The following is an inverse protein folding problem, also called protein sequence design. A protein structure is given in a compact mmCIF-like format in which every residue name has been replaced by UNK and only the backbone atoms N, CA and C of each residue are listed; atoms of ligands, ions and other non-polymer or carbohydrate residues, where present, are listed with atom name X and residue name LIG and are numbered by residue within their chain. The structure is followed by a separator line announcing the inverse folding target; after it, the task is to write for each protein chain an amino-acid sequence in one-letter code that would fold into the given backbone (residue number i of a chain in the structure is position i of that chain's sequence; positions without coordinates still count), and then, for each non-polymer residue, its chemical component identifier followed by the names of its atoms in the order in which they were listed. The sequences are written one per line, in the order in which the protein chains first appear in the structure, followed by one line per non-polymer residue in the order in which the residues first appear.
data_IF_172616616880
#
_entry.id   IF_172616616880
#
_cell.length_a   1.000
_cell.length_b   1.000
_cell.length_c   1.000
_cell.angle_alpha   90.00
_cell.angle_beta   90.00
_cell.angle_gamma   90.00
#
_symmetry.space_group_name_H-M   'P 1'
#
loop_
_entity.id
_entity.type
_entity.pdbx_description
1 polymer ?
#
# COMPACT_ATOMS: atom_id res chain seq x y z
N UNK A 1 3.47 -53.37 14.83
CA UNK A 1 3.40 -51.68 15.74
C UNK A 1 3.07 -50.45 14.97
N UNK A 2 2.51 -49.58 15.16
CA UNK A 2 1.73 -48.82 14.50
C UNK A 2 2.81 -47.35 14.08
N UNK A 3 2.52 -46.06 14.01
CA UNK A 3 2.97 -45.16 13.37
C UNK A 3 4.53 -44.38 13.07
N UNK A 4 4.63 -43.80 11.68
CA UNK A 4 3.68 -42.85 11.61
C UNK A 4 4.38 -41.46 11.34
N UNK A 5 3.70 -40.82 10.66
CA UNK A 5 4.90 -39.65 9.93
C UNK A 5 5.95 -39.63 8.81
N UNK A 6 5.11 -39.24 7.38
CA UNK A 6 5.47 -38.64 6.74
C UNK A 6 6.14 -36.99 7.78
N UNK A 7 6.97 -36.72 6.95
CA UNK A 7 6.85 -35.24 7.45
C UNK A 7 7.10 -34.81 5.47
N UNK A 8 6.34 -34.36 5.09
CA UNK A 8 6.39 -33.81 3.30
C UNK A 8 7.25 -32.19 3.94
N UNK A 9 8.36 -32.01 3.63
CA UNK A 9 8.92 -30.90 3.83
C UNK A 9 8.53 -29.84 2.80
N UNK A 10 7.31 -29.36 3.20
CA UNK A 10 6.69 -28.53 2.15
C UNK A 10 7.52 -27.35 1.81
N UNK A 11 8.23 -27.67 0.66
CA UNK A 11 9.31 -26.75 -0.39
C UNK A 11 8.15 -25.90 -0.68
N UNK A 12 8.10 -24.72 0.24
CA UNK A 12 7.33 -23.21 -0.37
C UNK A 12 8.48 -23.24 -1.75
N UNK A 13 8.51 -22.96 -3.08
CA UNK A 13 8.93 -22.42 -4.40
C UNK A 13 8.93 -21.34 -3.52
N UNK A 14 10.45 -20.44 -3.28
CA UNK A 14 10.46 -19.52 -2.88
C UNK A 14 10.25 -18.51 -4.40
N UNK A 15 8.92 -18.06 -4.58
CA UNK A 15 8.76 -17.09 -5.59
C UNK A 15 9.91 -16.13 -5.66
N UNK A 16 10.87 -15.95 -6.91
CA UNK A 16 12.01 -15.20 -6.96
C UNK A 16 11.86 -13.63 -6.90
N UNK A 17 11.26 -13.30 -5.90
CA UNK A 17 11.39 -11.61 -5.71
C UNK A 17 12.42 -11.14 -5.64
N UNK A 18 12.98 -10.50 -6.63
CA UNK A 18 14.03 -9.82 -6.40
C UNK A 18 13.97 -8.77 -5.63
N UNK A 19 14.26 -9.08 -3.69
CA UNK A 19 14.17 -8.06 -2.87
C UNK A 19 15.50 -7.06 -3.29
N UNK A 20 15.24 -6.04 -4.00
CA UNK A 20 16.19 -4.58 -4.07
C UNK A 20 15.57 -4.25 -2.69
N UNK A 21 16.91 -4.84 -1.60
CA UNK A 21 17.06 -3.64 -0.64
C UNK A 21 17.68 -2.56 -1.55
N UNK A 22 16.84 -1.41 -1.20
CA UNK A 22 17.24 0.13 -1.40
C UNK A 22 17.84 0.23 -0.29
N UNK A 23 19.43 0.07 0.05
CA UNK A 23 20.40 0.54 0.71
C UNK A 23 20.10 2.32 0.52
N UNK A 24 19.12 2.85 1.44
CA UNK A 24 19.69 4.32 1.35
C UNK A 24 18.48 4.69 2.61
N UNK A 25 18.44 4.66 3.86
CA UNK A 25 18.13 5.33 4.83
C UNK A 25 17.52 4.54 6.08
N UNK A 26 16.90 5.16 7.28
CA UNK A 26 16.27 4.32 7.91
C UNK A 26 15.27 3.02 7.54
N UNK A 27 15.23 2.01 8.35
CA UNK A 27 14.52 1.09 7.77
C UNK A 27 12.89 1.64 7.90
N UNK A 28 12.43 0.99 6.84
CA UNK A 28 10.73 1.70 6.39
C UNK A 28 9.76 0.91 7.09
N UNK A 29 10.10 -0.70 7.75
CA UNK A 29 9.70 -1.14 8.85
C UNK A 29 10.92 -1.18 10.37
N UNK A 30 10.41 -0.91 11.20
CA UNK A 30 10.82 -0.90 12.24
C UNK A 30 9.86 -2.24 13.05
N UNK A 31 10.44 -3.39 12.84
CA UNK A 31 9.74 -4.73 14.07
C UNK A 31 8.70 -5.22 13.38
N UNK A 32 7.75 -4.88 12.23
CA UNK A 32 7.10 -5.38 11.17
C UNK A 32 6.22 -4.20 11.06
N UNK A 33 6.16 -2.90 11.94
CA UNK A 33 5.67 -1.48 11.52
C UNK A 33 6.07 -0.36 10.84
N UNK A 34 5.63 0.61 10.37
CA UNK A 34 5.62 1.70 9.82
C UNK A 34 6.85 2.54 10.40
N UNK A 35 8.15 3.08 10.41
CA UNK A 35 8.68 3.55 11.25
C UNK A 35 8.64 5.42 10.88
N UNK A 36 8.12 5.89 12.42
CA UNK A 36 7.74 7.16 12.64
C UNK A 36 8.44 8.08 12.52
N UNK A 37 9.64 7.97 12.06
CA UNK A 37 11.35 8.57 11.81
C UNK A 37 11.32 8.75 10.05
N UNK A 38 10.06 7.95 9.75
CA UNK A 38 10.25 8.16 8.15
C UNK A 38 8.91 9.08 7.66
N UNK A 39 9.50 10.02 6.76
CA UNK A 39 8.35 11.18 6.76
C UNK A 39 7.73 10.25 5.48
N UNK A 40 6.27 10.58 5.37
CA UNK A 40 5.50 10.84 4.37
C UNK A 40 5.96 10.15 3.10
N UNK A 41 7.31 11.25 2.83
CA UNK A 41 7.53 11.40 1.31
C UNK A 41 8.25 10.05 1.22
N UNK A 42 8.76 9.13 2.19
CA UNK A 42 9.58 8.01 1.83
C UNK A 42 8.69 6.82 1.71
N UNK A 43 7.61 7.21 2.64
CA UNK A 43 6.62 6.23 2.67
C UNK A 43 6.14 5.86 1.27
N UNK A 44 5.54 7.30 0.94
CA UNK A 44 5.72 7.47 -0.74
C UNK A 44 5.97 7.05 -1.34
N UNK A 45 7.28 7.22 -1.60
CA UNK A 45 8.35 6.71 -2.52
C UNK A 45 8.25 4.67 -2.44
N UNK A 46 8.13 4.15 -1.29
CA UNK A 46 8.19 3.12 -1.16
C UNK A 46 7.08 2.41 -1.70
N UNK A 47 5.72 2.82 -1.28
CA UNK A 47 4.66 2.31 -1.92
C UNK A 47 4.01 2.38 -3.56
N UNK A 48 5.13 3.62 -4.03
CA UNK A 48 5.14 3.60 -5.58
C UNK A 48 5.98 3.01 -5.95
N UNK A 49 6.96 2.93 -5.40
CA UNK A 49 8.00 2.12 -5.94
C UNK A 49 7.80 0.16 -6.17
N UNK A 50 7.24 0.01 -4.98
CA UNK A 50 6.54 -1.63 -4.58
C UNK A 50 5.51 -1.52 -5.72
N UNK A 51 4.70 -0.98 -5.77
CA UNK A 51 3.74 -1.35 -6.63
C UNK A 51 3.99 -1.01 -8.51
N UNK A 52 5.00 -0.23 -8.47
CA UNK A 52 5.41 0.25 -10.07
C UNK A 52 6.73 -0.01 -10.64
N UNK A 53 7.93 -0.40 -9.61
CA UNK A 53 8.98 -0.74 -9.70
C UNK A 53 9.80 0.61 -10.28
N UNK A 54 9.16 1.54 -10.26
CA UNK A 54 9.74 3.38 -10.53
C UNK A 54 10.01 4.13 -9.20
N UNK A 55 11.12 4.91 -9.61
CA UNK A 55 11.49 5.80 -8.55
C UNK A 55 9.95 6.69 -8.25
N UNK A 56 9.76 7.03 -7.00
CA UNK A 56 8.42 8.24 -7.29
C UNK A 56 9.01 9.35 -7.34
N UNK A 57 8.55 10.17 -8.46
CA UNK A 57 8.04 11.64 -8.35
C UNK A 57 7.20 12.17 -8.44
N UNK A 58 7.23 13.35 -7.13
CA UNK A 58 5.84 13.93 -6.50
C UNK A 58 4.83 14.81 -7.56
N UNK A 59 3.83 13.74 -8.22
CA UNK A 59 3.28 14.30 -9.51
C UNK A 59 2.50 16.11 -9.15
N UNK A 60 2.61 16.96 -9.55
CA UNK A 60 1.84 18.32 -9.58
C UNK A 60 0.36 17.70 -9.83
N UNK A 61 0.11 17.09 -8.43
CA UNK A 61 -1.39 16.66 -8.90
C UNK A 61 -2.39 17.61 -8.09
N UNK A 62 -3.96 17.77 -8.80
CA UNK A 62 -4.59 18.06 -8.08
C UNK A 62 -5.00 17.60 -6.41
N UNK A 63 -4.63 16.67 -6.48
CA UNK A 63 -5.08 15.71 -4.99
C UNK A 63 -3.48 15.11 -3.76
N UNK A 64 -3.64 15.60 -2.72
CA UNK A 64 -2.45 15.33 -2.08
C UNK A 64 -2.33 14.08 -1.67
N UNK A 65 -3.14 13.43 -1.96
CA UNK A 65 -3.05 11.84 -1.17
C UNK A 65 -2.79 11.00 -2.34
N UNK A 66 -2.96 11.58 -3.85
CA UNK A 66 -2.23 10.96 -4.99
C UNK A 66 -1.06 10.68 -5.29
N UNK A 67 -0.83 9.29 -5.86
CA UNK A 67 0.35 9.10 -5.60
C UNK A 67 1.10 9.12 -7.47
N UNK A 68 0.03 9.22 -8.05
CA UNK A 68 0.18 8.70 -9.76
C UNK A 68 -0.58 7.71 -9.96
N UNK A 69 -0.12 7.56 -11.90
CA UNK A 69 -0.88 6.26 -12.18
C UNK A 69 -0.01 5.65 -13.09
N UNK A 70 0.08 4.15 -12.92
CA UNK A 70 0.98 3.27 -13.49
C UNK A 70 -0.12 2.24 -13.99
N UNK A 71 0.25 2.31 -15.58
CA UNK A 71 -0.91 1.10 -16.12
C UNK A 71 -2.39 0.75 -16.16
N UNK A 72 -2.67 2.14 -16.26
CA UNK A 72 -4.04 2.09 -16.27
C UNK A 72 -4.52 2.54 -14.77
N UNK A 73 -4.03 1.87 -13.66
CA UNK A 73 -4.20 1.53 -12.40
C UNK A 73 -3.68 3.19 -11.53
N UNK A 74 -5.03 3.84 -10.88
CA UNK A 74 -4.36 4.88 -10.60
C UNK A 74 -3.78 4.69 -8.34
N UNK A 75 -2.98 5.02 -8.14
CA UNK A 75 -2.48 5.10 -6.30
C UNK A 75 -2.72 6.28 -6.09
N UNK A 76 -3.34 5.88 -4.42
CA UNK A 76 -3.46 7.20 -3.61
C UNK A 76 -2.71 6.24 -2.21
N UNK A 77 -2.25 7.38 -1.71
CA UNK A 77 -1.73 7.17 -0.20
C UNK A 77 -2.60 7.83 0.83
N UNK A 78 -3.71 7.35 1.36
CA UNK A 78 -4.22 8.58 2.14
C UNK A 78 -3.76 8.14 3.69
N UNK A 79 -3.21 8.66 3.98
CA UNK A 79 -2.67 8.37 5.09
C UNK A 79 -2.49 10.57 5.64
N UNK A 80 -2.83 9.86 6.99
CA UNK A 80 -2.54 11.06 8.30
C UNK A 80 -1.97 10.76 9.23
N UNK A 81 -0.71 11.59 9.81
CA UNK A 81 0.16 10.97 10.68
C UNK A 81 -1.30 11.85 12.03
N UNK A 82 -1.82 12.70 11.65
CA UNK A 82 -2.74 13.43 13.05
C UNK A 82 -4.02 12.25 13.70
N UNK A 83 -4.25 11.74 12.02
CA UNK A 83 -5.29 11.17 12.45
C UNK A 83 -5.56 9.91 11.29
N UNK A 84 -6.93 9.08 12.14
CA UNK A 84 -6.83 7.79 10.77
C UNK A 84 -7.97 8.04 9.94
N UNK A 85 -7.53 7.86 8.10
CA UNK A 85 -8.23 7.75 7.13
C UNK A 85 -9.36 7.02 7.03
N UNK A 86 -9.88 6.85 6.34
CA UNK A 86 -11.21 6.33 5.76
C UNK A 86 -11.44 6.10 4.55
N UNK A 87 -11.44 4.99 3.89
CA UNK A 87 -11.69 5.11 2.14
C UNK A 87 -13.12 4.91 2.19
N UNK A 88 -14.31 5.65 2.10
CA UNK A 88 -15.60 5.63 1.78
C UNK A 88 -15.71 5.90 0.82
N UNK A 89 -17.14 5.90 0.25
CA UNK A 89 -17.66 6.38 -0.88
C UNK A 89 -17.83 7.97 -1.32
N UNK A 90 -17.66 8.76 -0.41
CA UNK A 90 -17.51 10.22 -0.22
C UNK A 90 -16.00 10.87 -0.55
N UNK A 91 -15.09 9.97 -0.23
CA UNK A 91 -13.83 10.26 -0.11
C UNK A 91 -13.56 9.49 -2.02
N UNK A 92 -14.11 8.85 -2.54
CA UNK A 92 -13.96 8.21 -3.69
C UNK A 92 -14.38 9.20 -4.90
N UNK A 93 -15.65 9.68 -4.43
CA UNK A 93 -16.26 10.79 -4.94
C UNK A 93 -15.74 12.40 -5.05
N UNK A 94 -15.14 12.52 -3.71
CA UNK A 94 -14.11 13.06 -4.09
C UNK A 94 -12.94 12.99 -4.72
N UNK A 95 -12.84 12.02 -5.53
CA UNK A 95 -11.34 11.84 -6.45
C UNK A 95 -11.34 12.54 -7.79
N UNK A 96 -10.62 13.64 -8.21
CA UNK A 96 -10.52 14.20 -9.51
C UNK A 96 -10.67 13.12 -10.59
N UNK A 97 -11.38 13.40 -11.83
CA UNK A 97 -11.61 12.83 -13.04
C UNK A 97 -9.94 12.51 -13.74
N UNK A 98 -9.30 13.46 -13.60
CA UNK A 98 -8.11 13.53 -14.01
C UNK A 98 -7.12 12.65 -13.20
N UNK A 99 -7.55 11.92 -11.95
CA UNK A 99 -7.15 10.56 -11.37
C UNK A 99 -7.63 9.73 -11.45
N UNK A 100 -8.75 9.07 -12.37
CA UNK A 100 -9.54 8.10 -12.33
C UNK A 100 -8.71 7.31 -13.54
N UNK A 101 -8.96 6.21 -13.42
CA UNK A 101 -8.59 5.04 -13.62
C UNK A 101 -9.51 3.78 -13.60
N UNK A 102 -8.82 2.77 -14.68
CA UNK A 102 -9.36 1.74 -14.92
C UNK A 102 -9.62 0.97 -13.86
N UNK A 103 -8.31 0.99 -12.78
CA UNK A 103 -8.06 0.45 -11.40
C UNK A 103 -7.74 1.42 -10.49
N UNK A 104 -8.07 1.00 -9.10
CA UNK A 104 -7.27 1.54 -7.82
C UNK A 104 -6.66 1.26 -7.22
N UNK A 105 -5.57 1.52 -6.66
CA UNK A 105 -4.92 1.42 -5.51
C UNK A 105 -4.94 2.39 -4.44
N UNK A 106 -5.88 1.69 -3.29
CA UNK A 106 -6.06 2.89 -1.95
C UNK A 106 -5.23 2.27 -0.82
N UNK A 107 -4.39 3.35 -0.36
CA UNK A 107 -3.90 2.50 0.82
C UNK A 107 -4.77 3.63 1.78
N UNK A 108 -5.36 2.98 2.86
CA UNK A 108 -5.78 4.10 4.00
C UNK A 108 -5.77 3.09 5.36
N UNK A 109 -6.16 3.46 6.24
CA UNK A 109 -6.40 2.70 7.87
C UNK A 109 -7.23 2.54 7.67
N UNK A 110 -8.20 2.64 7.51
CA UNK A 110 -9.94 1.91 7.53
C UNK A 110 -10.03 2.00 6.32
N UNK A 111 -10.94 0.94 5.53
CA UNK A 111 -12.03 1.07 4.81
C UNK A 111 -13.68 0.68 5.06
N UNK A 112 -14.48 1.19 4.74
CA UNK A 112 -15.92 1.43 4.88
C UNK A 112 -16.53 0.90 3.17
N UNK A 113 -16.03 0.30 2.62
CA UNK A 113 -16.64 -0.22 0.99
C UNK A 113 -16.39 -1.48 1.50
N UNK A 114 -17.75 -2.11 1.11
CA UNK A 114 -17.78 -3.47 1.01
C UNK A 114 -17.01 -4.01 0.08
N UNK A 115 -16.79 -5.46 -0.21
CA UNK A 115 -15.61 -5.95 -0.97
C UNK A 115 -16.86 -5.96 -2.39
N UNK A 116 -17.69 -5.90 -2.13
CA UNK A 116 -18.47 -5.69 -4.03
C UNK A 116 -18.71 -4.49 -4.52
N UNK A 117 -18.20 -3.15 -3.72
CA UNK A 117 -17.59 -2.28 -4.24
C UNK A 117 -16.61 -2.04 -4.52
N UNK A 118 -15.30 -2.44 -3.75
CA UNK A 118 -14.27 -2.91 -4.35
C UNK A 118 -13.85 -3.46 -5.30
N UNK A 119 -14.66 -4.61 -5.59
CA UNK A 119 -14.50 -5.00 -6.99
C UNK A 119 -15.37 -4.86 -8.14
N UNK A 120 -16.22 -4.29 -7.70
CA UNK A 120 -17.11 -3.40 -8.95
C UNK A 120 -16.17 -1.84 -9.50
N UNK A 121 -15.60 -1.62 -8.70
CA UNK A 121 -14.84 -0.26 -8.92
C UNK A 121 -13.23 -0.85 -9.25
N UNK A 122 -13.06 -1.95 -9.23
CA UNK A 122 -11.69 -2.33 -9.08
C UNK A 122 -10.68 -1.52 -8.53
N UNK A 123 -11.24 -1.51 -6.94
CA UNK A 123 -9.95 -1.02 -6.03
C UNK A 123 -9.27 -2.34 -5.09
N UNK A 124 -8.23 -1.76 -5.43
CA UNK A 124 -7.24 -2.62 -4.55
C UNK A 124 -6.92 -1.67 -3.03
N UNK A 125 -7.91 -2.30 -1.92
CA UNK A 125 -7.84 -1.98 -0.53
C UNK A 125 -6.12 -2.29 0.01
N UNK A 126 -5.19 -1.33 0.02
CA UNK A 126 -4.38 -2.18 1.24
C UNK A 126 -4.15 -1.24 2.15
N UNK A 127 -4.46 -1.88 3.74
CA UNK A 127 -4.49 -1.33 5.03
C UNK A 127 -3.21 -0.69 5.20
N UNK A 128 -2.72 0.00 6.09
CA UNK A 128 -1.53 0.41 6.20
C UNK A 128 -1.77 0.49 7.59
N UNK A 129 -0.29 -0.61 8.12
CA UNK A 129 -0.45 -0.52 9.55
C UNK A 129 0.64 0.63 10.05
N UNK A 130 -0.34 1.36 11.21
CA UNK A 130 -0.61 2.09 11.88
C UNK A 130 -0.08 1.98 13.30
N UNK A 131 0.91 0.88 13.47
CA UNK A 131 0.77 0.69 15.20
C UNK A 131 2.91 0.63 15.54
N UNK A 132 3.05 2.46 14.61
CA UNK A 132 4.18 3.50 15.37
C UNK A 132 3.85 3.96 16.58
N UNK A 133 3.53 2.89 17.57
CA UNK A 133 2.92 3.31 19.31
C UNK A 133 4.28 4.15 19.57
N UNK A 134 3.60 5.66 19.82
CA UNK A 134 4.28 6.41 20.89
C UNK A 134 4.88 6.22 21.86
N UNK A 135 6.15 6.48 21.85
CA UNK A 135 7.37 5.89 23.06
C UNK A 135 8.09 6.96 23.44
#
# INVERSE_FOLDING_TARGET
MIDGYRTDKDEVPGTGGSFSFYELGAPLLLAGDLNPEVPLERVREYVWFTETGQPFSNPPSAHPYFLGRHEDASLFFVYEPDRATVLDRDYLASIPPECAASSYVIYADTCLLSDEELRSLNITFKKIPRDITRL
#
